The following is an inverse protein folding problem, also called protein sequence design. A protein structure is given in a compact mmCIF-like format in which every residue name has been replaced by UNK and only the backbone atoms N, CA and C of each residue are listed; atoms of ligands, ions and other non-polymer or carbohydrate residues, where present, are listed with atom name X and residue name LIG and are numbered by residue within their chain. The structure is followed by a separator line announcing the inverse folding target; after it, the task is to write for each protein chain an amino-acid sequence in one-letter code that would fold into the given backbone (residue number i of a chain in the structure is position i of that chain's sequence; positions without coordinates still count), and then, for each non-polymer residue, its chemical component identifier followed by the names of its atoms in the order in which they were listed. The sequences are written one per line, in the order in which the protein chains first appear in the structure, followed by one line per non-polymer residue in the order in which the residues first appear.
data_IF_281747053204
#
_entry.id   IF_281747053204
#
_cell.length_a   1.000
_cell.length_b   1.000
_cell.length_c   1.000
_cell.angle_alpha   90.00
_cell.angle_beta   90.00
_cell.angle_gamma   90.00
#
_symmetry.space_group_name_H-M   'P 1'
#
loop_
_entity.id
_entity.type
_entity.pdbx_description
1 polymer ?
#
# COMPACT_ATOMS: atom_id res chain seq x y z
N UNK A 1 16.06 -3.32 -21.43
CA UNK A 1 16.45 -2.79 -20.68
C UNK A 1 15.57 -3.39 -19.26
N UNK A 2 15.22 -4.22 -18.76
CA UNK A 2 13.84 -4.54 -17.65
C UNK A 2 13.49 -3.25 -17.00
N UNK A 3 12.15 -2.72 -17.19
CA UNK A 3 11.99 -1.73 -16.20
C UNK A 3 11.65 -2.47 -14.40
N UNK A 4 12.92 -2.80 -13.69
CA UNK A 4 12.88 -3.14 -12.68
C UNK A 4 11.38 -2.70 -11.47
N UNK A 5 11.62 -0.91 -10.87
CA UNK A 5 10.48 -0.30 -10.29
C UNK A 5 9.84 0.54 -11.56
N UNK A 6 8.14 -0.19 -11.40
CA UNK A 6 7.15 1.10 -11.41
C UNK A 6 6.16 2.05 -10.38
N UNK A 7 6.28 2.84 -9.86
CA UNK A 7 5.58 3.88 -9.61
C UNK A 7 3.85 3.68 -10.73
N UNK A 8 3.04 3.13 -9.85
CA UNK A 8 1.38 3.08 -10.05
C UNK A 8 1.36 4.86 -10.19
N UNK A 9 0.34 5.12 -11.26
CA UNK A 9 -0.14 5.89 -11.19
C UNK A 9 -1.81 6.13 -10.95
N UNK A 10 -2.48 7.23 -10.25
CA UNK A 10 -4.17 6.81 -10.62
C UNK A 10 -4.56 6.93 -11.96
N UNK A 11 -4.02 7.03 -12.68
CA UNK A 11 -4.03 6.48 -14.35
C UNK A 11 -4.06 4.73 -14.50
N UNK A 12 -3.46 4.04 -13.73
CA UNK A 12 -3.77 2.68 -13.80
C UNK A 12 -5.07 2.20 -13.87
N UNK A 13 -5.61 1.59 -15.30
CA UNK A 13 -6.95 1.19 -15.22
C UNK A 13 -7.85 0.04 -13.99
N UNK A 14 -6.71 -0.44 -13.33
CA UNK A 14 -6.62 -1.42 -12.25
C UNK A 14 -6.79 -0.80 -10.67
N UNK A 15 -6.45 0.75 -10.25
CA UNK A 15 -6.70 1.58 -9.61
C UNK A 15 -7.05 2.92 -9.66
N UNK A 16 -8.04 3.26 -10.80
CA UNK A 16 -8.89 4.26 -10.80
C UNK A 16 -9.53 4.66 -9.36
N UNK A 17 -10.40 5.96 -9.40
CA UNK A 17 -11.35 6.59 -8.21
C UNK A 17 -12.25 5.70 -8.11
N UNK A 18 -12.71 5.39 -9.47
CA UNK A 18 -14.24 4.52 -9.51
C UNK A 18 -14.07 2.81 -8.68
N UNK A 19 -12.79 2.30 -9.09
CA UNK A 19 -12.61 1.11 -8.57
C UNK A 19 -12.21 1.18 -7.27
N UNK A 20 -11.11 1.89 -6.66
CA UNK A 20 -11.19 1.83 -5.57
C UNK A 20 -12.08 2.41 -4.36
N UNK A 21 -13.18 3.54 -4.94
CA UNK A 21 -14.23 3.20 -4.16
C UNK A 21 -15.50 2.54 -4.00
N UNK A 22 -15.24 1.66 -5.25
CA UNK A 22 -16.28 0.58 -5.23
C UNK A 22 -15.63 -0.33 -4.17
N UNK A 23 -13.97 -0.82 -4.24
CA UNK A 23 -14.13 -1.80 -2.98
C UNK A 23 -14.06 -1.49 -1.65
N UNK A 24 -13.85 -0.11 -1.12
CA UNK A 24 -13.80 0.76 -0.04
C UNK A 24 -15.32 0.44 0.47
N UNK A 25 -16.13 1.11 -0.22
CA UNK A 25 -17.87 0.81 -0.04
C UNK A 25 -18.46 -1.04 -0.12
N UNK A 26 -17.61 -1.60 -0.31
CA UNK A 26 -18.23 -3.03 -0.23
C UNK A 26 -17.36 -3.58 0.62
N UNK A 27 -15.89 -3.68 1.05
CA UNK A 27 -15.29 -4.03 1.97
C UNK A 27 -15.07 -4.02 3.56
N UNK A 28 -15.11 -2.18 3.23
CA UNK A 28 -14.83 -1.63 4.36
C UNK A 28 -16.12 -0.87 4.56
N UNK A 29 -17.59 -1.18 4.27
CA UNK A 29 -18.64 -0.30 4.30
C UNK A 29 -18.67 0.39 5.61
N UNK A 30 -18.54 0.10 6.47
CA UNK A 30 -18.81 0.61 7.92
C UNK A 30 -18.09 1.99 8.35
N UNK A 31 -16.55 1.08 7.71
CA UNK A 31 -15.66 3.07 8.01
C UNK A 31 -16.00 3.87 6.72
N UNK A 32 -16.53 3.16 5.46
CA UNK A 32 -16.40 3.99 4.31
C UNK A 32 -17.89 5.14 4.40
N UNK A 33 -18.94 4.40 4.87
CA UNK A 33 -20.01 5.35 5.70
C UNK A 33 -20.00 6.35 6.51
N UNK A 34 -19.25 6.09 7.36
CA UNK A 34 -18.61 6.93 8.75
C UNK A 34 -17.37 7.94 8.65
N UNK A 35 -16.50 7.77 7.24
CA UNK A 35 -15.64 8.70 6.62
C UNK A 35 -16.99 9.50 5.68
N UNK A 36 -17.49 9.24 4.77
CA UNK A 36 -18.98 9.93 4.27
C UNK A 36 -19.25 11.05 5.27
N UNK A 37 -19.52 10.19 6.26
CA UNK A 37 -20.97 11.21 7.23
C UNK A 37 -19.64 12.26 7.81
N UNK A 38 -18.80 12.33 8.39
CA UNK A 38 -17.53 12.98 8.91
C UNK A 38 -17.07 14.03 7.17
N UNK A 39 -17.58 14.04 6.33
CA UNK A 39 -16.71 14.70 5.30
C UNK A 39 -16.61 14.70 4.13
N UNK A 40 -15.61 13.28 4.31
CA UNK A 40 -15.00 12.55 3.34
C UNK A 40 -15.56 12.60 1.68
N UNK A 41 -14.50 13.92 1.02
CA UNK A 41 -14.72 13.21 -0.47
C UNK A 41 -14.24 12.28 -0.98
N UNK A 42 -15.59 11.59 -1.70
CA UNK A 42 -15.63 9.57 -1.88
C UNK A 42 -15.26 9.94 -3.74
N UNK A 43 -15.31 11.45 -4.37
CA UNK A 43 -14.65 11.55 -5.34
C UNK A 43 -13.20 11.64 -5.88
N UNK A 44 -12.42 12.09 -4.44
CA UNK A 44 -11.51 12.83 -4.31
C UNK A 44 -10.43 11.50 -4.30
N UNK A 45 -9.56 11.07 -5.24
CA UNK A 45 -8.38 10.03 -4.97
C UNK A 45 -7.41 10.16 -3.55
N UNK A 46 -7.17 11.18 -3.14
CA UNK A 46 -6.58 11.08 -2.00
C UNK A 46 -6.95 10.92 -0.81
N UNK A 47 -8.25 11.21 -0.90
CA UNK A 47 -9.49 10.90 0.52
C UNK A 47 -9.49 9.16 0.51
N UNK A 48 -9.29 7.99 -0.50
CA UNK A 48 -9.68 7.23 -1.24
C UNK A 48 -8.47 6.64 -0.22
N UNK A 49 -7.73 7.24 -0.80
CA UNK A 49 -5.83 6.09 -0.48
C UNK A 49 -5.74 6.54 0.60
N UNK A 50 -5.92 7.60 1.72
CA UNK A 50 -6.21 7.97 2.95
C UNK A 50 -6.93 6.71 4.11
N UNK A 51 -8.15 6.56 3.34
CA UNK A 51 -9.16 6.15 3.97
C UNK A 51 -8.61 4.59 4.04
N UNK A 52 -7.75 4.11 3.19
CA UNK A 52 -7.08 2.66 2.82
C UNK A 52 -5.87 2.53 3.57
N UNK A 53 -5.09 3.97 4.10
CA UNK A 53 -3.70 4.12 4.57
C UNK A 53 -2.34 3.45 3.22
N UNK A 54 -2.29 4.01 2.51
CA UNK A 54 -1.67 3.68 1.23
C UNK A 54 -1.53 5.22 0.48
N UNK A 55 -0.10 5.27 0.99
CA UNK A 55 0.13 6.72 0.66
C UNK A 55 1.17 6.68 -1.25
N UNK A 56 1.52 4.97 -1.28
CA UNK A 56 1.28 4.97 -3.15
C UNK A 56 1.52 3.61 -3.09
N UNK A 57 1.06 3.03 -4.31
CA UNK A 57 1.43 1.47 -5.30
C UNK A 57 2.30 1.69 -6.24
N UNK A 58 3.53 0.60 -5.86
CA UNK A 58 4.51 0.67 -7.07
C UNK A 58 4.55 -0.90 -7.40
N UNK A 59 4.53 -1.25 -8.53
CA UNK A 59 4.93 -2.60 -9.27
C UNK A 59 6.75 -2.73 -9.13
N UNK A 60 7.22 -3.81 -8.12
CA UNK A 60 8.48 -4.82 -8.26
C UNK A 60 8.33 -5.64 -9.12
N UNK A 61 9.69 -6.10 -9.56
CA UNK A 61 10.07 -7.09 -10.37
C UNK A 61 10.79 -7.82 -9.13
N UNK A 62 10.78 -9.00 -8.69
CA UNK A 62 11.22 -9.75 -7.78
C UNK A 62 12.75 -10.15 -8.24
N UNK A 63 14.12 -11.16 -7.80
CA UNK A 63 14.87 -12.05 -8.16
C UNK A 63 14.36 -13.01 -9.37
N UNK A 64 13.43 -13.36 -8.99
CA UNK A 64 12.60 -14.79 -9.99
C UNK A 64 12.01 -14.22 -11.21
N UNK A 65 11.88 -12.49 -11.67
CA UNK A 65 11.19 -11.83 -12.95
C UNK A 65 9.92 -11.99 -12.91
N UNK A 66 9.10 -12.26 -11.84
CA UNK A 66 7.91 -11.98 -11.04
C UNK A 66 7.57 -11.06 -11.02
N UNK A 67 6.60 -9.73 -11.36
CA UNK A 67 6.17 -8.51 -11.08
C UNK A 67 5.63 -8.83 -9.97
N UNK A 68 5.29 -8.11 -8.42
CA UNK A 68 4.61 -7.70 -7.88
C UNK A 68 4.13 -6.49 -7.15
N UNK A 69 2.94 -6.34 -7.15
CA UNK A 69 2.25 -4.96 -6.77
C UNK A 69 2.39 -4.90 -5.06
N UNK A 70 2.75 -3.83 -4.60
CA UNK A 70 3.15 -3.27 -3.23
C UNK A 70 2.30 -2.09 -3.24
N UNK A 71 1.09 -1.90 -2.12
CA UNK A 71 0.88 -1.18 -1.67
C UNK A 71 1.92 -0.71 -0.15
N UNK A 72 2.08 0.84 -0.20
CA UNK A 72 3.26 1.16 0.74
C UNK A 72 2.19 2.09 1.64
N UNK A 73 2.91 2.28 2.85
CA UNK A 73 2.43 3.25 4.07
C UNK A 73 3.74 3.92 4.89
N UNK A 74 3.65 5.08 4.54
CA UNK A 74 4.94 5.84 5.23
C UNK A 74 4.54 6.71 6.70
N UNK A 75 5.23 6.16 7.77
CA UNK A 75 4.69 6.65 9.17
C UNK A 75 6.11 6.26 9.92
N UNK A 76 5.78 7.44 10.84
CA UNK A 76 6.97 8.14 11.59
C UNK A 76 6.81 7.44 13.05
N UNK A 77 5.74 6.94 13.73
CA UNK A 77 5.65 6.70 14.83
C UNK A 77 5.40 4.69 14.74
N UNK A 78 6.59 3.97 15.31
CA UNK A 78 6.41 2.55 15.46
C UNK A 78 5.09 2.01 15.82
N UNK A 79 4.40 2.45 17.08
CA UNK A 79 3.22 1.86 17.32
C UNK A 79 1.82 2.33 16.46
N UNK A 80 1.99 3.69 16.05
CA UNK A 80 1.63 3.69 14.57
C UNK A 80 1.53 2.26 13.38
N UNK A 81 2.87 2.22 12.98
CA UNK A 81 3.61 1.92 11.76
C UNK A 81 2.94 -0.12 12.34
N UNK A 82 3.19 -0.46 13.04
CA UNK A 82 2.40 -1.45 13.77
C UNK A 82 1.44 -2.03 13.97
N UNK A 83 0.15 -1.19 14.04
CA UNK A 83 -1.05 -1.33 14.12
C UNK A 83 -1.78 -1.15 12.85
N UNK A 84 -1.01 -0.82 11.74
CA UNK A 84 -1.49 -0.24 10.54
C UNK A 84 -0.95 -1.75 9.69
N UNK A 85 0.22 -2.53 9.98
CA UNK A 85 0.40 -3.51 9.65
C UNK A 85 -0.09 -4.91 10.11
N UNK A 86 -0.55 -4.88 11.04
CA UNK A 86 -1.47 -5.78 11.73
C UNK A 86 -3.16 -5.93 11.41
N UNK A 87 -3.23 -4.54 11.03
CA UNK A 87 -4.59 -4.18 10.22
C UNK A 87 -4.60 -4.59 8.84
N UNK A 88 -3.52 -4.19 8.11
CA UNK A 88 -3.84 -5.20 6.73
C UNK A 88 -3.51 -6.33 6.87
N UNK A 89 -3.68 -7.44 8.14
CA UNK A 89 -3.69 -8.80 8.17
C UNK A 89 -4.41 -9.26 8.66
N UNK A 90 -5.93 -8.73 8.56
CA UNK A 90 -7.05 -8.43 8.83
C UNK A 90 -7.96 -9.28 7.78
N UNK A 91 -8.78 -10.22 7.82
CA UNK A 91 -9.57 -10.44 6.73
C UNK A 91 -10.36 -10.00 5.57
N UNK A 92 -11.11 -8.75 5.81
CA UNK A 92 -11.66 -7.62 5.42
C UNK A 92 -10.42 -6.55 4.64
N UNK A 93 -9.40 -6.88 5.18
CA UNK A 93 -8.14 -5.24 4.50
C UNK A 93 -7.84 -6.43 3.28
N UNK A 94 -7.34 -7.83 3.80
CA UNK A 94 -7.01 -8.61 2.54
C UNK A 94 -7.57 -8.87 1.34
N UNK A 95 -9.08 -8.95 1.57
CA UNK A 95 -9.74 -8.47 0.39
C UNK A 95 -9.84 -7.19 -0.32
N UNK A 96 -9.71 -5.90 0.69
CA UNK A 96 -9.35 -5.03 -0.30
C UNK A 96 -7.83 -5.14 -1.06
N UNK A 97 -7.15 -5.64 -0.58
CA UNK A 97 -6.02 -5.65 -1.29
C UNK A 97 -6.10 -6.90 -2.28
N UNK A 98 -6.80 -7.69 -2.44
CA UNK A 98 -6.90 -8.55 -3.57
C UNK A 98 -8.06 -8.13 -4.64
N UNK A 99 -9.03 -7.42 -4.21
CA UNK A 99 -9.43 -6.55 -4.95
C UNK A 99 -9.45 -5.91 -5.78
N UNK A 100 -8.04 -4.60 -5.42
CA UNK A 100 -6.95 -4.02 -5.75
C UNK A 100 -5.86 -4.43 -6.77
N UNK A 101 -5.66 -5.79 -6.09
CA UNK A 101 -4.84 -6.18 -7.50
C UNK A 101 -3.38 -6.35 -6.34
N UNK A 102 -3.60 -5.86 -5.51
CA UNK A 102 -2.30 -5.55 -4.86
C UNK A 102 -1.85 -7.01 -3.52
N UNK A 103 -0.36 -7.32 -3.90
CA UNK A 103 0.01 -8.81 -4.28
C UNK A 103 0.84 -8.53 -2.49
N UNK A 104 1.11 -7.24 -1.70
CA UNK A 104 1.98 -6.75 -1.07
C UNK A 104 1.76 -5.86 -0.05
N UNK A 105 1.24 -5.80 1.48
CA UNK A 105 1.60 -4.33 1.81
C UNK A 105 2.55 -4.22 3.04
N UNK A 106 3.23 -2.84 2.44
CA UNK A 106 4.67 -2.34 3.68
C UNK A 106 4.56 -1.72 4.04
N UNK A 107 4.58 -1.47 5.42
CA UNK A 107 4.16 -0.17 6.24
C UNK A 107 5.90 0.04 6.72
N UNK A 108 6.41 1.21 5.80
CA UNK A 108 7.68 2.07 6.32
C UNK A 108 7.91 3.01 7.69
N UNK A 109 8.17 2.25 8.84
CA UNK A 109 8.55 3.22 10.12
C UNK A 109 9.79 4.34 9.56
N UNK A 110 9.45 5.56 9.11
CA UNK A 110 11.07 6.79 8.65
C UNK A 110 11.20 7.10 10.10
N UNK A 111 12.16 7.93 10.35
CA UNK A 111 12.53 8.87 10.75
C UNK A 111 12.93 9.72 9.86
N UNK A 112 11.73 11.32 9.78
CA UNK A 112 11.32 11.96 8.76
C UNK A 112 12.98 13.20 8.85
N UNK A 113 14.17 13.37 10.41
CA UNK A 113 14.97 13.26 10.21
C UNK A 113 16.00 12.82 9.89
N UNK A 114 15.75 11.52 9.10
CA UNK A 114 16.94 10.85 8.40
C UNK A 114 16.08 10.08 7.80
N UNK A 115 15.50 10.55 6.67
CA UNK A 115 15.78 10.11 5.34
C UNK A 115 16.41 9.23 4.53
N UNK A 116 16.06 8.08 4.07
CA UNK A 116 16.80 7.17 3.21
C UNK A 116 16.89 8.38 1.64
N UNK A 117 18.46 8.24 1.34
CA UNK A 117 18.14 8.76 -0.05
C UNK A 117 17.47 7.45 -1.38
N UNK A 118 17.53 8.01 -2.29
CA UNK A 118 17.04 7.19 -3.50
C UNK A 118 17.36 5.89 -4.07
N UNK A 119 18.97 5.79 -3.58
CA UNK A 119 19.84 4.53 -3.45
C UNK A 119 19.08 3.50 -2.66
N UNK A 120 19.47 4.36 -1.47
CA UNK A 120 19.11 3.21 -0.13
C UNK A 120 17.15 2.65 -0.03
N UNK A 121 16.17 3.65 -0.81
CA UNK A 121 15.08 3.41 -0.93
C UNK A 121 15.08 2.40 -2.04
N UNK A 122 15.54 2.17 -3.20
CA UNK A 122 15.99 1.41 -4.03
C UNK A 122 16.15 -0.05 -3.83
N UNK A 123 17.21 0.04 -2.69
CA UNK A 123 18.26 -1.57 -2.17
C UNK A 123 16.91 -1.88 -1.20
N UNK A 124 16.43 -0.78 0.19
CA UNK A 124 15.33 -1.49 0.96
C UNK A 124 14.50 -2.00 0.52
N UNK A 125 13.68 -1.40 -1.01
CA UNK A 125 11.99 -1.85 -1.72
C UNK A 125 12.84 -3.42 -2.66
N UNK A 126 14.24 -3.42 -3.06
CA UNK A 126 14.91 -5.15 -3.45
C UNK A 126 14.72 -6.26 -2.65
N UNK A 127 16.22 -5.77 -1.36
CA UNK A 127 15.76 -6.31 -0.07
C UNK A 127 14.58 -6.99 0.40
N UNK A 128 13.02 -6.17 0.19
CA UNK A 128 12.18 -6.67 0.78
C UNK A 128 11.70 -7.51 -0.10
N UNK A 129 11.07 -7.43 -1.16
CA UNK A 129 10.86 -8.26 -2.56
C UNK A 129 11.23 -9.43 -2.34
N UNK A 130 12.48 -9.42 -2.71
CA UNK A 130 13.33 -10.62 -2.64
C UNK A 130 13.44 -11.49 -1.44
N UNK A 131 13.18 -11.29 -0.05
CA UNK A 131 12.84 -12.13 0.93
C UNK A 131 11.02 -12.62 1.66
N UNK A 132 10.30 -12.11 -0.34
CA UNK A 132 9.08 -12.10 0.19
C UNK A 132 8.90 -14.14 -0.02
N UNK A 133 8.22 -14.63 1.21
CA UNK A 133 7.50 -15.83 0.94
C UNK A 133 6.53 -16.37 0.29
N UNK A 134 6.31 -15.67 -0.64
CA UNK A 134 4.87 -15.94 -1.54
C UNK A 134 3.91 -14.92 -1.60
N UNK A 135 3.04 -15.12 -1.71
CA UNK A 135 1.52 -14.53 -2.12
C UNK A 135 0.75 -13.56 -0.79
N UNK A 136 0.75 -12.67 -0.55
CA UNK A 136 0.45 -11.90 0.42
C UNK A 136 1.20 -11.55 2.11
N UNK A 137 2.19 -10.55 1.79
CA UNK A 137 3.45 -10.38 2.75
C UNK A 137 2.85 -9.33 3.26
N UNK A 138 2.68 -8.93 4.50
CA UNK A 138 2.45 -7.73 5.43
C UNK A 138 3.35 -7.86 6.14
N UNK A 139 4.37 -6.79 5.90
CA UNK A 139 5.29 -6.09 6.61
C UNK A 139 5.30 -4.74 7.09
N UNK A 140 6.02 -4.36 8.14
CA UNK A 140 7.05 -3.61 8.99
C UNK A 140 8.52 -3.39 8.48
N UNK A 141 8.76 -2.46 8.14
CA UNK A 141 9.61 -1.97 7.42
C UNK A 141 10.24 -0.93 8.39
N UNK A 142 10.93 -1.05 9.39
CA UNK A 142 12.07 -0.10 9.96
C UNK A 142 13.59 0.52 9.91
N UNK A 143 12.90 2.13 9.62
CA UNK A 143 14.22 2.66 9.10
C UNK A 143 14.62 3.80 9.77
#
# INVERSE_FOLDING_TARGET
MATRLKVLTLDDPSLCVEKVQAVASEYLTAKFNTAIQIGMDADDPYSLWELLAIDGVISLEDIHGEHHRVGVSIVERENRAYRLMKRGETSHWKNVWRALGIDCYWVFCVNLKHLPSDAEWVDILYQNIDRSHGCFDYRLVNL
#
